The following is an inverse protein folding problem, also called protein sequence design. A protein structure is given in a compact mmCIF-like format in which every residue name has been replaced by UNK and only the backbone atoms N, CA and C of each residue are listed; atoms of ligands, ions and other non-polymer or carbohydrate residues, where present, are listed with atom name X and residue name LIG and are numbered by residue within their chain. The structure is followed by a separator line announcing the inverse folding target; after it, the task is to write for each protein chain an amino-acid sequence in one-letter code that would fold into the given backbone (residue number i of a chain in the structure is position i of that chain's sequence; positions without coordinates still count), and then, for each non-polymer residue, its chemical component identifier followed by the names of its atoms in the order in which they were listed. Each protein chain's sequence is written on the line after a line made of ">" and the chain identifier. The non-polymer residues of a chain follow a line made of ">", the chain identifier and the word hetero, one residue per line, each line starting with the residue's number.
data_IF_049003949908
#
_entry.id   IF_049003949908
#
_cell.length_a   1.000
_cell.length_b   1.000
_cell.length_c   1.000
_cell.angle_alpha   90.00
_cell.angle_beta   90.00
_cell.angle_gamma   90.00
#
_symmetry.space_group_name_H-M   'P 1'
#
loop_
_entity.id
_entity.type
_entity.pdbx_description
1 polymer ?
#
# COMPACT_ATOMS: atom_id res chain seq x y z
N UNK A 1 -5.59 12.58 67.70
CA UNK A 1 -5.06 13.08 67.25
C UNK A 1 -4.69 12.70 65.95
N UNK A 2 -5.63 12.25 65.31
CA UNK A 2 -5.49 11.22 63.98
C UNK A 2 -5.37 12.33 62.72
N UNK A 3 -4.41 12.04 62.01
CA UNK A 3 -4.18 13.06 60.75
C UNK A 3 -4.24 12.06 59.90
N UNK A 4 -5.58 12.41 58.78
CA UNK A 4 -5.87 11.48 57.78
C UNK A 4 -5.26 12.50 56.66
N UNK A 5 -4.06 12.08 56.26
CA UNK A 5 -3.80 12.38 54.56
C UNK A 5 -4.57 11.53 53.34
N UNK A 6 -4.81 12.40 53.18
CA UNK A 6 -5.65 12.31 51.83
C UNK A 6 -5.08 12.45 51.09
N UNK A 7 -5.00 10.86 49.80
CA UNK A 7 -4.11 10.63 48.45
C UNK A 7 -4.35 11.89 47.33
N UNK A 8 -3.85 12.47 46.82
CA UNK A 8 -3.82 13.31 45.68
C UNK A 8 -4.08 12.72 44.72
N UNK A 9 -5.42 13.28 43.56
CA UNK A 9 -5.67 12.61 43.05
C UNK A 9 -4.51 13.01 41.90
N UNK A 10 -4.14 11.92 41.03
CA UNK A 10 -3.38 12.13 39.73
C UNK A 10 -4.56 12.92 38.87
N UNK A 11 -4.57 14.07 38.53
CA UNK A 11 -5.47 14.70 37.24
C UNK A 11 -4.73 14.58 36.14
N UNK A 12 -5.49 13.87 35.38
CA UNK A 12 -5.51 13.51 33.90
C UNK A 12 -5.76 14.96 33.31
N UNK A 13 -3.95 15.55 32.84
CA UNK A 13 -4.06 16.53 31.98
C UNK A 13 -5.74 17.65 31.50
N UNK A 14 -6.18 18.16 31.38
CA UNK A 14 -7.60 18.40 30.61
C UNK A 14 -7.18 18.25 29.37
N UNK A 15 -7.88 17.94 28.69
CA UNK A 15 -7.78 17.33 27.32
C UNK A 15 -8.03 19.00 26.17
N UNK A 16 -8.72 19.84 26.67
CA UNK A 16 -8.63 21.41 26.36
C UNK A 16 -7.61 21.67 25.97
N UNK A 17 -6.29 21.95 26.79
CA UNK A 17 -4.77 22.17 26.21
C UNK A 17 -4.26 21.64 25.40
N UNK A 18 -4.50 20.21 24.86
CA UNK A 18 -3.51 20.17 23.47
C UNK A 18 -3.98 20.28 22.55
N UNK A 19 -2.56 20.37 21.69
CA UNK A 19 -3.18 20.57 20.36
C UNK A 19 -2.51 19.59 19.36
N UNK A 20 -3.21 19.30 18.60
CA UNK A 20 -3.20 17.92 17.73
C UNK A 20 -2.68 18.05 16.40
N UNK A 21 -1.73 17.24 15.69
CA UNK A 21 -1.70 17.40 14.37
C UNK A 21 -2.55 17.50 13.30
N UNK A 22 -3.85 17.11 13.32
CA UNK A 22 -5.29 17.79 12.81
C UNK A 22 -5.62 18.86 12.40
N UNK A 23 -5.50 19.63 13.62
CA UNK A 23 -5.59 21.07 14.32
C UNK A 23 -5.01 22.03 13.23
N UNK A 24 -3.52 21.74 13.44
CA UNK A 24 -2.65 22.11 12.51
C UNK A 24 -2.51 21.75 11.00
N UNK A 25 -2.83 20.71 10.81
CA UNK A 25 -2.87 20.06 9.08
C UNK A 25 -4.34 19.06 9.21
N UNK A 26 -5.22 19.71 9.12
CA UNK A 26 -6.28 18.81 8.41
C UNK A 26 -5.76 17.59 7.42
N UNK A 27 -5.05 17.76 6.53
CA UNK A 27 -4.55 16.97 5.64
C UNK A 27 -3.79 15.94 6.07
N UNK A 28 -3.33 15.91 7.57
CA UNK A 28 -2.55 14.91 7.73
C UNK A 28 -3.28 13.26 8.65
N UNK A 29 -4.92 13.93 9.11
CA UNK A 29 -5.47 13.01 9.36
C UNK A 29 -4.96 11.46 9.45
N UNK A 30 -4.98 10.93 7.98
CA UNK A 30 -4.35 9.63 7.81
C UNK A 30 -3.30 8.95 8.80
N UNK A 31 -2.57 10.25 9.44
CA UNK A 31 -1.73 9.47 10.43
C UNK A 31 -2.46 9.16 12.07
N UNK A 32 -3.54 9.77 12.19
CA UNK A 32 -3.98 9.11 13.31
C UNK A 32 -4.76 8.25 13.19
N UNK A 33 -5.85 7.88 11.57
CA UNK A 33 -5.99 6.44 11.31
C UNK A 33 -5.62 5.59 11.58
N UNK A 34 -4.36 5.26 10.56
CA UNK A 34 -3.14 4.49 10.57
C UNK A 34 -2.49 3.82 11.55
N UNK A 35 -1.96 5.00 12.61
CA UNK A 35 -1.90 4.78 13.68
C UNK A 35 -2.29 4.13 14.76
N UNK A 36 -3.51 4.35 14.84
CA UNK A 36 -4.48 4.02 15.52
C UNK A 36 -5.01 2.33 15.13
N UNK A 37 -5.25 2.04 13.71
CA UNK A 37 -4.96 0.86 13.31
C UNK A 37 -3.76 -0.37 13.82
N UNK A 38 -2.33 0.86 13.64
CA UNK A 38 -1.30 -0.02 14.07
C UNK A 38 -0.95 -0.25 15.46
N UNK A 39 -1.76 0.22 16.04
CA UNK A 39 -2.12 -0.05 17.68
C UNK A 39 -2.91 -1.11 18.06
N UNK A 40 -4.32 -1.65 17.01
CA UNK A 40 -4.99 -2.31 17.58
C UNK A 40 -4.21 -3.43 16.68
N UNK A 41 -3.38 -3.94 15.77
CA UNK A 41 -2.64 -4.74 15.18
C UNK A 41 -1.35 -5.25 16.42
N UNK A 42 -0.80 -4.27 16.91
CA UNK A 42 0.49 -4.53 17.73
C UNK A 42 -0.41 -5.24 19.08
N UNK A 43 -1.82 -5.08 19.75
CA UNK A 43 -2.72 -5.58 20.16
C UNK A 43 -2.72 -7.21 20.17
N UNK A 44 -2.78 -7.29 18.73
CA UNK A 44 -3.69 -9.03 18.01
C UNK A 44 -2.23 -9.58 17.97
N UNK A 45 -0.83 -9.08 18.18
CA UNK A 45 0.18 -9.83 18.32
C UNK A 45 1.16 -9.88 19.74
N UNK A 46 0.73 -9.14 20.49
CA UNK A 46 0.52 -9.39 21.88
C UNK A 46 0.65 -11.05 22.86
N UNK A 47 1.80 -11.72 22.93
CA UNK A 47 1.82 -12.62 23.63
C UNK A 47 1.46 -13.96 23.04
N UNK A 48 2.04 -13.57 21.52
CA UNK A 48 2.06 -14.86 20.42
C UNK A 48 3.46 -15.22 20.06
N UNK A 49 3.75 -15.84 19.13
CA UNK A 49 4.75 -16.11 18.49
C UNK A 49 5.25 -14.94 17.35
N UNK A 50 4.96 -13.82 17.61
CA UNK A 50 5.45 -13.09 17.01
C UNK A 50 5.35 -11.78 17.76
N UNK A 51 5.34 -11.89 19.13
CA UNK A 51 5.56 -10.69 19.83
C UNK A 51 6.59 -9.68 19.76
N UNK A 52 7.96 -10.12 18.98
CA UNK A 52 8.48 -8.88 18.26
C UNK A 52 7.88 -8.70 17.18
N UNK A 53 7.43 -8.75 16.97
CA UNK A 53 6.42 -7.75 15.72
C UNK A 53 5.25 -6.85 16.46
N UNK A 54 5.00 -7.16 17.61
CA UNK A 54 4.04 -6.16 18.51
C UNK A 54 5.02 -5.13 18.97
N UNK A 55 6.17 -5.23 19.75
CA UNK A 55 7.32 -4.49 20.09
C UNK A 55 7.51 -3.47 18.99
N UNK A 56 7.85 -3.70 17.64
CA UNK A 56 8.35 -3.04 16.39
C UNK A 56 7.37 -2.48 15.88
N UNK A 57 5.99 -2.68 16.20
CA UNK A 57 4.61 -2.07 15.70
C UNK A 57 4.59 -0.62 16.78
N UNK A 58 4.57 -0.87 18.17
CA UNK A 58 4.77 -0.03 18.97
C UNK A 58 5.84 1.15 18.81
N UNK A 59 6.25 0.61 18.64
CA UNK A 59 7.62 1.90 18.34
C UNK A 59 7.50 2.88 16.91
N UNK A 60 6.81 2.24 15.78
CA UNK A 60 6.57 2.65 14.35
C UNK A 60 5.78 4.14 14.87
N UNK A 61 6.10 5.10 13.90
CA UNK A 61 5.60 6.17 13.73
C UNK A 61 5.73 6.87 15.47
N UNK A 62 5.80 6.48 16.29
CA UNK A 62 5.47 7.15 17.50
C UNK A 62 5.98 8.46 17.89
N UNK A 63 6.50 8.87 17.32
CA UNK A 63 7.06 10.15 16.89
C UNK A 63 6.90 10.88 15.36
N UNK A 64 6.51 11.99 14.77
CA UNK A 64 6.77 12.70 13.82
C UNK A 64 7.55 13.63 13.87
N UNK A 65 8.36 14.21 13.14
CA UNK A 65 8.90 15.45 12.75
C UNK A 65 8.37 15.95 11.84
N UNK A 66 7.82 17.39 11.74
CA UNK A 66 7.35 18.52 10.44
C UNK A 66 8.53 19.64 10.29
N UNK A 67 8.62 19.96 8.73
CA UNK A 67 9.12 21.40 8.90
C UNK A 67 7.90 22.36 8.00
N UNK A 68 7.94 23.19 7.87
CA UNK A 68 7.09 24.14 7.17
C UNK A 68 7.88 24.08 5.48
N UNK A 69 7.45 23.64 4.65
CA UNK A 69 7.33 23.72 3.21
C UNK A 69 6.50 25.04 2.59
N UNK A 70 6.94 25.61 1.36
CA UNK A 70 6.33 26.48 1.03
C UNK A 70 5.91 25.76 -0.47
N UNK A 71 4.57 25.68 -0.71
CA UNK A 71 4.31 25.27 -2.26
C UNK A 71 4.68 26.19 -3.14
N UNK A 72 5.36 25.94 -3.97
CA UNK A 72 6.26 26.82 -5.73
C UNK A 72 4.98 26.87 -6.20
N UNK A 73 3.81 26.73 -6.27
CA UNK A 73 3.22 26.59 -7.01
C UNK A 73 1.89 27.85 -6.85
N UNK A 74 1.68 28.00 -5.60
CA UNK A 74 0.52 28.78 -4.68
C UNK A 74 1.16 29.76 -3.82
N UNK A 75 2.08 29.26 -3.65
CA UNK A 75 2.77 30.02 -2.29
C UNK A 75 1.98 29.60 -0.68
N UNK A 76 1.25 28.63 -0.70
CA UNK A 76 0.62 28.43 0.23
C UNK A 76 2.00 27.29 1.59
N UNK A 77 1.64 27.45 2.74
CA UNK A 77 2.78 27.23 3.24
C UNK A 77 2.25 25.66 4.23
N UNK A 78 3.01 24.57 4.22
CA UNK A 78 2.22 23.48 4.34
C UNK A 78 3.06 22.38 5.45
N UNK A 79 2.99 21.47 5.85
CA UNK A 79 3.25 20.83 7.26
C UNK A 79 4.55 19.45 6.17
N UNK A 80 5.42 19.86 6.01
CA UNK A 80 6.01 18.37 5.48
C UNK A 80 7.02 17.43 6.11
N UNK A 81 6.22 16.08 6.31
CA UNK A 81 6.72 14.97 6.98
C UNK A 81 8.77 15.11 7.17
N UNK A 82 9.54 15.24 8.05
CA UNK A 82 11.15 15.12 7.79
C UNK A 82 11.75 14.46 8.86
N UNK A 83 10.98 13.61 9.50
CA UNK A 83 11.57 12.86 10.76
C UNK A 83 10.38 11.74 11.05
N UNK A 84 10.41 10.44 11.10
CA UNK A 84 9.89 9.44 11.52
C UNK A 84 10.42 8.08 11.19
N UNK A 85 9.77 7.16 12.51
CA UNK A 85 10.67 5.96 12.34
C UNK A 85 9.66 5.06 12.43
N UNK A 86 9.93 3.83 11.17
CA UNK A 86 9.03 3.01 10.75
C UNK A 86 9.86 1.70 10.77
N UNK A 87 8.29 0.72 11.52
CA UNK A 87 8.84 -0.78 11.77
C UNK A 87 8.99 -1.65 10.94
N UNK A 88 8.41 -1.56 9.58
CA UNK A 88 8.81 -2.11 8.52
C UNK A 88 7.80 -3.67 8.69
N UNK A 89 6.82 -3.38 9.25
CA UNK A 89 6.54 -5.10 9.70
C UNK A 89 5.43 -4.99 8.61
N UNK A 90 5.21 -6.35 7.80
CA UNK A 90 4.30 -6.22 6.41
C UNK A 90 2.88 -5.50 6.87
N UNK A 91 2.27 -6.33 8.32
CA UNK A 91 0.69 -5.96 8.42
C UNK A 91 0.60 -4.70 9.38
N UNK A 92 2.03 -3.57 9.56
CA UNK A 92 1.78 -2.75 10.25
C UNK A 92 0.76 -1.74 9.28
N UNK A 93 -0.56 -1.08 9.42
CA UNK A 93 -1.11 -0.46 8.94
C UNK A 93 -0.38 1.16 8.38
N UNK A 94 0.86 1.82 9.05
CA UNK A 94 1.14 2.73 9.40
C UNK A 94 2.46 2.58 8.00
N UNK A 95 3.25 1.41 8.16
CA UNK A 95 4.14 1.52 6.99
C UNK A 95 3.72 0.75 5.71
N UNK A 96 2.43 0.23 5.54
CA UNK A 96 1.69 -0.42 4.55
C UNK A 96 1.35 0.58 3.75
N UNK A 97 0.66 1.93 4.47
CA UNK A 97 -0.02 3.27 3.79
C UNK A 97 1.36 3.94 3.23
N UNK A 98 2.46 3.94 4.08
CA UNK A 98 3.64 5.06 3.17
C UNK A 98 4.07 4.39 1.99
N UNK A 99 4.59 2.57 2.32
CA UNK A 99 5.33 2.04 1.00
C UNK A 99 4.10 2.48 0.08
N UNK A 100 2.97 2.39 -0.05
CA UNK A 100 1.91 2.08 -1.15
C UNK A 100 2.35 3.65 -1.25
N UNK A 101 1.88 4.89 -0.71
CA UNK A 101 2.35 6.37 -1.31
C UNK A 101 4.12 6.29 -2.14
N UNK A 102 4.98 5.87 -1.71
CA UNK A 102 6.38 5.73 -2.21
C UNK A 102 6.26 5.11 -3.14
N UNK A 103 5.43 4.19 -3.85
CA UNK A 103 5.72 3.40 -4.93
C UNK A 103 4.57 4.28 -5.90
N UNK A 104 3.62 4.97 -5.68
CA UNK A 104 2.75 5.68 -6.26
C UNK A 104 3.50 6.75 -7.01
N UNK A 105 3.93 7.43 -5.53
CA UNK A 105 5.05 8.62 -6.82
C UNK A 105 6.02 8.02 -6.53
N UNK A 106 6.81 7.15 -6.79
CA UNK A 106 8.35 6.44 -7.82
C UNK A 106 7.45 6.39 -9.03
N UNK A 107 6.08 5.89 -9.32
CA UNK A 107 5.77 5.59 -10.41
C UNK A 107 5.35 7.03 -11.38
N UNK A 108 4.85 7.98 -10.23
CA UNK A 108 4.08 9.27 -11.41
C UNK A 108 5.74 10.05 -11.44
N UNK A 109 6.35 9.98 -10.35
CA UNK A 109 8.22 10.33 -11.10
C UNK A 109 8.54 10.16 -12.57
N UNK A 110 8.08 8.85 -12.65
CA UNK A 110 8.73 7.91 -14.09
C UNK A 110 7.94 8.47 -15.21
N UNK A 111 6.36 8.99 -14.83
CA UNK A 111 5.61 8.47 -16.06
C UNK A 111 6.01 9.81 -16.93
N UNK A 112 5.89 11.33 -16.80
CA UNK A 112 6.60 11.64 -18.25
C UNK A 112 7.74 11.26 -18.86
N UNK A 113 8.90 10.58 -18.39
CA UNK A 113 9.60 10.57 -19.58
C UNK A 113 9.25 9.01 -20.26
N UNK A 114 8.58 8.07 -19.30
CA UNK A 114 7.38 7.12 -20.11
C UNK A 114 6.65 7.58 -20.98
N UNK A 115 5.82 8.86 -21.07
CA UNK A 115 4.67 8.94 -21.52
C UNK A 115 5.77 9.97 -22.74
N UNK A 116 6.95 10.61 -23.10
CA UNK A 116 7.79 11.34 -24.17
C UNK A 116 8.04 9.95 -24.67
N UNK A 117 8.57 9.07 -23.99
CA UNK A 117 9.30 7.47 -24.74
C UNK A 117 8.34 6.68 -26.06
N UNK A 118 6.89 6.80 -25.11
CA UNK A 118 5.70 5.83 -25.72
C UNK A 118 4.40 6.95 -25.86
N UNK A 119 4.36 7.56 -26.71
CA UNK A 119 3.52 9.04 -26.85
C UNK A 119 2.43 8.31 -27.33
N UNK A 120 2.05 7.43 -27.92
CA UNK A 120 1.07 6.31 -28.11
C UNK A 120 0.05 5.21 -27.74
N UNK A 121 1.08 4.85 -26.01
CA UNK A 121 0.93 3.61 -25.67
C UNK A 121 -0.38 3.87 -24.80
N UNK A 122 -0.57 3.16 -24.49
CA UNK A 122 -2.07 2.95 -23.74
C UNK A 122 -2.12 2.24 -22.65
N UNK A 123 -3.70 2.36 -21.39
CA UNK A 123 -3.20 1.59 -20.69
C UNK A 123 -4.36 0.92 -20.29
N UNK A 124 -4.09 -0.31 -19.75
CA UNK A 124 -5.07 -1.28 -19.61
C UNK A 124 -4.75 -2.36 -17.55
N UNK A 125 -6.22 -1.87 -17.39
CA UNK A 125 -5.93 -2.67 -15.91
C UNK A 125 -6.50 -4.05 -15.78
N UNK A 126 -6.18 -4.81 -15.35
CA UNK A 126 -6.01 -6.55 -15.30
C UNK A 126 -6.33 -6.97 -13.83
N UNK A 127 -7.32 -7.33 -13.73
CA UNK A 127 -7.93 -8.44 -11.88
C UNK A 127 -7.65 -10.22 -12.75
N UNK A 128 -6.87 -10.55 -11.77
CA UNK A 128 -6.57 -11.88 -12.17
C UNK A 128 -7.14 -12.81 -10.61
N UNK A 129 -8.26 -13.53 -11.12
CA UNK A 129 -8.97 -14.57 -9.76
C UNK A 129 -7.79 -16.16 -9.78
N UNK A 130 -8.29 -16.85 -8.48
CA UNK A 130 -8.29 -17.69 -8.09
C UNK A 130 -9.47 -17.92 -7.59
N UNK A 131 -10.46 -19.28 -7.50
CA UNK A 131 -10.98 -19.83 -6.20
C UNK A 131 -10.05 -19.73 -5.08
N UNK A 132 -11.38 -19.15 -3.36
CA UNK A 132 -10.60 -19.21 -2.56
C UNK A 132 -10.03 -20.21 -1.95
N UNK A 133 -9.48 -20.30 -1.34
CA UNK A 133 -8.26 -21.16 -0.40
C UNK A 133 -8.10 -21.40 1.26
N UNK A 134 -8.44 -22.29 2.22
CA UNK A 134 -8.09 -22.49 3.33
C UNK A 134 -6.85 -21.90 3.34
N UNK A 135 -6.75 -20.77 4.20
CA UNK A 135 -5.76 -20.29 4.58
C UNK A 135 -4.51 -20.59 5.08
N UNK A 136 -3.99 -21.79 4.98
CA UNK A 136 -3.14 -22.20 5.30
C UNK A 136 -2.13 -22.99 3.95
N UNK A 137 -3.15 -22.68 2.81
CA UNK A 137 -2.69 -23.00 1.50
C UNK A 137 -2.41 -21.39 0.73
N UNK A 138 -2.70 -20.36 1.96
CA UNK A 138 -2.11 -19.51 0.75
C UNK A 138 -1.10 -19.06 0.26
N UNK A 139 0.10 -19.70 1.33
CA UNK A 139 1.36 -19.56 0.61
C UNK A 139 1.81 -20.39 -0.90
N UNK A 140 0.91 -21.73 -0.54
CA UNK A 140 0.86 -22.84 -1.84
C UNK A 140 0.35 -21.74 -3.21
N UNK A 141 -0.61 -21.29 -3.18
CA UNK A 141 -1.81 -21.07 -3.90
C UNK A 141 -1.12 -19.52 -4.60
N UNK A 142 -0.41 -18.19 -3.68
CA UNK A 142 0.38 -17.29 -4.04
C UNK A 142 1.88 -17.88 -4.88
N UNK A 143 2.12 -18.69 -4.89
CA UNK A 143 3.64 -19.53 -5.68
C UNK A 143 2.97 -19.80 -6.80
N UNK A 144 2.26 -20.71 -6.89
CA UNK A 144 1.33 -21.32 -8.17
C UNK A 144 0.85 -20.06 -9.00
N UNK A 145 -0.08 -18.64 -8.60
CA UNK A 145 -0.42 -17.89 -8.97
C UNK A 145 0.87 -16.88 -9.47
N UNK A 146 2.23 -16.63 -8.91
CA UNK A 146 3.29 -16.44 -9.23
C UNK A 146 3.82 -17.26 -10.94
N UNK A 147 3.77 -18.17 -10.48
CA UNK A 147 4.20 -19.07 -11.28
C UNK A 147 3.62 -19.31 -12.81
N UNK A 148 2.08 -19.12 -12.43
CA UNK A 148 0.79 -18.90 -13.69
C UNK A 148 1.36 -17.34 -14.23
N UNK A 149 1.13 -16.57 -13.30
CA UNK A 149 1.06 -15.41 -14.31
C UNK A 149 2.74 -15.39 -15.20
N UNK A 150 3.58 -15.89 -14.71
CA UNK A 150 4.92 -16.21 -15.72
C UNK A 150 4.97 -16.87 -16.88
N UNK A 151 4.13 -18.06 -16.99
CA UNK A 151 3.62 -18.39 -17.70
C UNK A 151 2.96 -17.76 -18.64
N UNK A 152 1.91 -16.84 -18.13
CA UNK A 152 0.91 -15.82 -18.56
C UNK A 152 1.26 -15.20 -19.75
N UNK A 153 2.54 -13.93 -18.88
CA UNK A 153 3.95 -13.21 -19.66
C UNK A 153 4.39 -13.98 -21.16
N UNK A 154 4.52 -14.77 -21.26
CA UNK A 154 5.67 -15.74 -22.42
C UNK A 154 4.32 -15.89 -23.44
N UNK A 155 2.71 -15.78 -23.26
CA UNK A 155 1.92 -16.04 -24.55
C UNK A 155 1.83 -15.43 -25.50
N UNK A 156 1.67 -15.46 -26.44
CA UNK A 156 1.76 -14.68 -28.07
C UNK A 156 1.16 -13.27 -27.48
N UNK A 157 -0.34 -13.66 -27.01
CA UNK A 157 -1.11 -12.64 -27.25
C UNK A 157 -0.73 -11.52 -25.85
N UNK A 158 -0.07 -11.67 -25.15
CA UNK A 158 0.40 -10.75 -23.91
C UNK A 158 1.98 -10.05 -24.27
N UNK A 159 2.51 -10.88 -24.91
CA UNK A 159 4.19 -10.60 -25.50
C UNK A 159 3.73 -9.09 -26.60
N UNK A 160 3.02 -9.31 -27.57
CA UNK A 160 2.68 -9.02 -28.79
C UNK A 160 2.21 -7.25 -28.00
N UNK A 161 1.36 -7.51 -27.21
CA UNK A 161 0.69 -6.57 -26.74
C UNK A 161 1.22 -5.41 -25.80
N UNK A 162 1.97 -5.87 -25.16
CA UNK A 162 2.55 -5.32 -23.62
C UNK A 162 3.79 -4.62 -24.06
N UNK A 163 4.35 -3.81 -23.24
CA UNK A 163 5.25 -2.90 -23.61
C UNK A 163 5.83 -3.36 -22.33
N UNK A 164 5.12 -3.05 -21.19
CA UNK A 164 5.59 -2.73 -19.64
C UNK A 164 4.41 -3.12 -18.93
N UNK A 165 4.45 -4.08 -17.16
CA UNK A 165 3.69 -4.10 -16.57
C UNK A 165 3.82 -4.12 -15.08
N UNK A 166 3.27 -3.59 -14.41
CA UNK A 166 3.33 -3.97 -12.88
C UNK A 166 1.83 -4.73 -12.38
N UNK A 167 2.14 -5.68 -11.16
CA UNK A 167 1.49 -6.45 -10.70
C UNK A 167 1.75 -6.06 -8.87
N UNK A 168 0.91 -6.08 -8.47
CA UNK A 168 0.07 -6.77 -6.87
C UNK A 168 -0.64 -7.88 -6.79
N UNK A 169 -0.33 -8.32 -5.37
CA UNK A 169 -1.33 -9.68 -4.79
C UNK A 169 -1.80 -8.75 -3.71
N UNK A 170 -3.13 -8.73 -3.52
CA UNK A 170 -3.93 -8.51 -2.76
C UNK A 170 -4.59 -10.03 -2.22
N UNK A 171 -4.67 -9.91 -1.23
CA UNK A 171 -5.54 -10.92 -0.18
C UNK A 171 -6.22 -10.60 0.80
N UNK A 172 -7.58 -10.58 0.08
CA UNK A 172 -9.22 -10.36 0.88
C UNK A 172 -9.55 -11.71 1.85
N UNK A 173 -10.40 -11.45 3.03
CA UNK A 173 -10.81 -12.50 3.63
C UNK A 173 -12.45 -12.90 3.21
N UNK A 174 -12.54 -14.16 2.84
CA UNK A 174 -13.97 -14.92 2.75
C UNK A 174 -14.65 -14.79 3.75
N UNK A 175 -16.48 -14.93 3.74
CA UNK A 175 -16.95 -14.64 4.81
C UNK A 175 -17.16 -15.84 5.51
N UNK A 176 -16.33 -17.05 5.32
CA UNK A 176 -16.09 -18.59 5.86
C UNK A 176 -14.07 -18.70 6.65
N UNK A 177 -13.74 -17.17 6.38
CA UNK A 177 -12.55 -17.55 6.53
C UNK A 177 -11.32 -17.99 5.79
N UNK A 178 -11.87 -18.44 5.08
CA UNK A 178 -11.08 -18.64 3.94
C UNK A 178 -10.30 -17.28 3.54
N UNK A 179 -9.28 -17.72 2.52
CA UNK A 179 -8.55 -16.71 1.81
C UNK A 179 -8.81 -16.30 0.37
N UNK A 180 -8.63 -15.02 -0.49
CA UNK A 180 -8.93 -15.08 -1.20
C UNK A 180 -7.89 -14.01 -2.31
N UNK A 181 -6.65 -14.59 -2.51
CA UNK A 181 -5.78 -13.90 -3.12
C UNK A 181 -6.05 -14.15 -4.77
N UNK A 182 -5.77 -12.44 -5.09
CA UNK A 182 -5.96 -12.22 -6.47
C UNK A 182 -4.97 -11.27 -6.80
N UNK A 183 -4.75 -10.99 -7.99
CA UNK A 183 -3.83 -9.88 -8.85
C UNK A 183 -4.42 -8.74 -9.36
N UNK A 184 -3.79 -7.45 -8.96
CA UNK A 184 -3.79 -6.44 -9.93
C UNK A 184 -2.65 -6.20 -10.82
N UNK A 185 -3.00 -5.91 -12.13
CA UNK A 185 -1.99 -5.68 -12.90
C UNK A 185 -2.14 -4.27 -13.94
N UNK A 186 -1.38 -3.88 -13.71
CA UNK A 186 -1.47 -2.15 -14.94
C UNK A 186 -0.56 -2.62 -16.13
N UNK A 187 -0.88 -2.92 -16.94
CA UNK A 187 -0.53 -2.92 -18.44
C UNK A 187 -0.21 -1.67 -19.12
N UNK A 188 0.25 -1.20 -19.53
CA UNK A 188 1.26 -0.37 -20.67
C UNK A 188 1.21 -1.12 -21.94
N UNK A 189 0.25 -1.29 -23.02
CA UNK A 189 -0.18 -1.62 -23.94
C UNK A 189 0.05 -1.08 -25.40
N UNK A 190 0.70 -1.27 -26.74
CA UNK A 190 0.56 -0.85 -27.59
C UNK A 190 -0.85 -0.27 -28.49
N UNK A 191 -0.94 0.80 -29.43
CA UNK A 191 -1.85 1.10 -29.92
C UNK A 191 -3.14 0.31 -30.36
N UNK A 192 -2.32 -0.91 -30.77
CA UNK A 192 -2.42 -1.86 -31.64
C UNK A 192 -3.25 -2.42 -31.05
N UNK A 193 -3.39 -2.59 -29.98
CA UNK A 193 -4.26 -3.86 -28.54
C UNK A 193 -5.79 -2.93 -28.71
N UNK A 194 -6.12 -1.96 -28.88
CA UNK A 194 -7.13 -1.15 -29.34
C UNK A 194 -8.30 -1.32 -30.68
N UNK A 195 -7.20 -2.11 -31.63
CA UNK A 195 -7.64 -1.92 -33.04
C UNK A 195 -7.39 -3.45 -33.31
N UNK A 196 -6.19 -3.67 -34.00
CA UNK A 196 -6.45 -5.38 -34.78
C UNK A 196 -5.46 -6.09 -33.80
N UNK A 197 -5.32 -6.32 -32.70
CA UNK A 197 -4.73 -7.18 -32.05
C UNK A 197 -5.23 -7.25 -30.62
N UNK A 198 -7.04 -6.48 -30.58
CA UNK A 198 -7.74 -6.63 -29.67
C UNK A 198 -8.17 -7.83 -28.77
N UNK A 199 -7.40 -7.82 -27.43
CA UNK A 199 -8.44 -9.05 -26.81
C UNK A 199 -9.30 -9.07 -25.99
N UNK A 200 -10.22 -9.92 -26.32
CA UNK A 200 -11.68 -9.61 -25.52
C UNK A 200 -11.51 -10.04 -24.27
N UNK A 201 -12.28 -9.76 -23.44
CA UNK A 201 -12.07 -10.05 -21.56
C UNK A 201 -12.28 -11.81 -21.66
N UNK A 202 -13.10 -12.42 -22.60
CA UNK A 202 -13.56 -14.21 -22.25
C UNK A 202 -12.01 -14.69 -22.83
N UNK A 203 -11.37 -14.21 -24.04
CA UNK A 203 -9.83 -14.81 -24.12
C UNK A 203 -9.19 -14.39 -23.00
N UNK A 204 -8.84 -13.06 -22.31
CA UNK A 204 -8.02 -13.48 -21.30
C UNK A 204 -7.97 -14.39 -19.93
N UNK A 205 -9.15 -14.50 -20.10
CA UNK A 205 -10.24 -15.57 -18.96
C UNK A 205 -9.75 -16.90 -19.53
N UNK A 206 -9.67 -16.72 -20.87
CA UNK A 206 -8.88 -18.25 -21.25
C UNK A 206 -7.38 -18.34 -20.93
N UNK A 207 -7.05 -17.48 -21.12
CA UNK A 207 -4.86 -17.30 -21.19
C UNK A 207 -4.88 -17.25 -19.84
N UNK A 208 -5.79 -16.87 -18.73
CA UNK A 208 -4.99 -17.00 -17.22
C UNK A 208 -5.49 -18.28 -16.67
N UNK A 209 -6.65 -19.01 -16.95
CA UNK A 209 -6.91 -20.51 -16.99
C UNK A 209 -6.14 -21.52 -17.31
N UNK A 210 -5.43 -21.29 -18.78
CA UNK A 210 -4.71 -22.21 -19.12
C UNK A 210 -3.27 -21.78 -18.70
N UNK A 211 -2.59 -20.90 -18.38
CA UNK A 211 -1.82 -20.51 -17.79
C UNK A 211 -1.66 -21.16 -16.31
N UNK A 212 -2.44 -20.56 -15.86
CA UNK A 212 -2.78 -21.17 -13.73
C UNK A 212 -3.31 -22.73 -14.36
N UNK A 213 -3.60 -23.70 -14.94
CA UNK A 213 -3.95 -24.93 -15.47
C UNK A 213 -5.05 -25.19 -14.61
N UNK A 214 -6.42 -24.29 -14.29
CA UNK A 214 -7.22 -24.27 -13.51
C UNK A 214 -8.41 -25.03 -14.52
N UNK A 215 -9.01 -25.98 -13.79
CA UNK A 215 -10.18 -26.70 -13.97
C UNK A 215 -11.36 -26.08 -14.08
N UNK A 216 -11.34 -25.20 -13.65
CA UNK A 216 -12.95 -23.94 -13.78
C UNK A 216 -12.28 -23.22 -14.63
N UNK A 217 -13.55 -22.06 -14.95
CA UNK A 217 -13.15 -20.58 -15.21
C UNK A 217 -12.76 -19.79 -14.43
N UNK A 218 -12.25 -19.10 -13.86
CA UNK A 218 -11.85 -17.56 -13.17
C UNK A 218 -12.50 -16.60 -13.54
N UNK A 219 -12.59 -15.68 -12.44
CA UNK A 219 -13.27 -14.66 -12.98
C UNK A 219 -11.88 -13.67 -13.34
N UNK A 220 -11.77 -13.09 -14.43
CA UNK A 220 -11.22 -12.17 -15.24
C UNK A 220 -11.68 -10.82 -15.47
N UNK A 221 -11.09 -9.87 -14.71
CA UNK A 221 -11.48 -8.57 -15.03
C UNK A 221 -10.36 -7.73 -16.40
N UNK A 222 -10.63 -7.16 -17.39
CA UNK A 222 -10.07 -5.94 -17.91
C UNK A 222 -10.99 -4.90 -18.28
N UNK A 223 -10.15 -3.65 -18.20
CA UNK A 223 -10.56 -2.50 -18.46
C UNK A 223 -9.58 -1.48 -18.94
N UNK A 224 -9.89 -0.63 -20.06
CA UNK A 224 -9.22 0.28 -20.52
C UNK A 224 -8.78 1.64 -19.52
N UNK A 225 -7.68 1.83 -18.98
CA UNK A 225 -7.74 2.82 -18.32
C UNK A 225 -7.99 4.60 -19.21
N UNK A 226 -8.94 4.90 -18.62
CA UNK A 226 -10.00 6.07 -18.96
C UNK A 226 -9.45 7.38 -17.94
N UNK A 227 -9.10 8.73 -18.86
CA UNK A 227 -9.04 9.64 -17.66
C UNK A 227 -10.73 10.15 -17.07
N UNK A 228 -10.01 10.20 -16.17
CA UNK A 228 -11.47 10.69 -15.50
C UNK A 228 -11.99 12.12 -15.18
N UNK A 229 -13.05 12.88 -15.94
CA UNK A 229 -13.26 14.50 -15.84
C UNK A 229 -12.32 15.19 -14.19
N UNK A 230 -11.48 16.25 -14.07
CA UNK A 230 -11.20 16.74 -13.32
C UNK A 230 -10.10 16.00 -12.36
N UNK A 231 -9.62 15.28 -13.09
CA UNK A 231 -8.12 14.18 -12.55
C UNK A 231 -7.16 15.13 -13.01
N UNK A 232 -5.99 15.16 -12.17
CA UNK A 232 -5.07 15.54 -12.72
C UNK A 232 -4.15 14.81 -13.86
N UNK A 233 -4.36 13.37 -13.54
CA UNK A 233 -3.32 12.32 -14.31
C UNK A 233 -4.58 10.90 -14.75
N UNK A 234 -5.13 10.50 -15.86
CA UNK A 234 -6.14 9.70 -15.78
C UNK A 234 -5.26 8.48 -15.22
N UNK A 235 -4.01 8.09 -15.54
CA UNK A 235 -3.02 7.07 -14.92
C UNK A 235 -3.64 6.84 -12.69
N UNK A 236 -3.55 8.20 -12.07
CA UNK A 236 -3.56 7.95 -10.86
C UNK A 236 -4.03 7.08 -10.04
N UNK A 237 -5.43 7.05 -10.24
CA UNK A 237 -6.59 6.32 -10.04
C UNK A 237 -5.99 4.65 -9.89
N UNK A 238 -5.34 4.71 -11.48
CA UNK A 238 -4.86 2.98 -11.67
C UNK A 238 -3.93 2.62 -10.86
N UNK A 239 -2.90 3.59 -10.86
CA UNK A 239 -1.63 3.28 -9.78
C UNK A 239 -2.08 3.18 -8.67
N UNK A 240 -2.79 4.11 -8.30
CA UNK A 240 -3.32 3.55 -6.87
C UNK A 240 -4.18 2.55 -5.84
N UNK A 241 -5.07 2.38 -7.04
CA UNK A 241 -5.70 0.19 -6.76
C UNK A 241 -4.66 -0.32 -7.19
N UNK A 242 -3.37 -0.15 -7.88
CA UNK A 242 -2.08 -1.41 -8.19
C UNK A 242 -1.68 -1.34 -7.02
N UNK A 243 -1.23 -0.33 -6.55
CA UNK A 243 -0.43 -0.45 -5.26
C UNK A 243 -0.88 0.25 -3.98
N UNK A 244 -2.14 -0.28 -3.81
CA UNK A 244 -2.67 -0.35 -2.85
C UNK A 244 -2.65 -1.18 -1.51
N UNK A 245 -3.13 -1.11 -0.29
CA UNK A 245 -2.85 -2.45 0.25
C UNK A 245 -2.79 -3.89 -0.14
N UNK A 246 -2.33 -4.21 0.12
CA UNK A 246 -2.23 -6.06 -0.35
C UNK A 246 -3.73 -6.93 1.06
N UNK A 247 -3.56 -6.35 2.05
CA UNK A 247 -5.00 -6.50 2.47
C UNK A 247 -5.47 -5.73 3.68
N UNK A 248 -6.91 -5.12 3.66
CA UNK A 248 -7.75 -4.72 4.49
C UNK A 248 -7.39 -4.36 5.47
N UNK A 249 -7.27 -3.40 5.95
CA UNK A 249 -7.13 -3.42 8.38
C UNK A 249 -7.68 -4.17 8.45
N UNK A 250 -9.70 -3.98 7.94
CA UNK A 250 -10.70 -4.53 8.30
C UNK A 250 -10.26 -6.56 8.59
N UNK A 251 -9.63 -6.71 7.08
CA UNK A 251 -9.97 -8.37 7.64
C UNK A 251 -8.25 -8.73 8.60
N UNK A 252 -7.34 -7.72 8.80
CA UNK A 252 -6.46 -8.03 10.15
C UNK A 252 -6.89 -8.32 11.35
N UNK A 253 -8.33 -8.01 11.64
CA UNK A 253 -8.62 -7.79 12.85
C UNK A 253 -8.93 -8.89 13.96
N UNK A 254 -9.22 -10.17 12.83
CA UNK A 254 -9.32 -11.77 13.13
C UNK A 254 -7.86 -12.01 13.75
N UNK A 255 -7.80 -12.31 15.07
CA UNK A 255 -6.17 -12.48 15.72
C UNK A 255 -5.58 -14.09 14.84
N UNK A 256 -6.51 -15.05 14.75
CA UNK A 256 -6.01 -16.02 14.62
C UNK A 256 -6.06 -16.13 13.21
N UNK A 257 -6.77 -14.99 12.12
CA UNK A 257 -6.22 -15.29 10.93
C UNK A 257 -5.00 -14.09 10.70
N UNK A 258 -4.80 -13.13 11.52
CA UNK A 258 -3.57 -12.41 11.20
C UNK A 258 -2.89 -13.57 11.59
N UNK A 259 -2.61 -14.25 12.49
CA UNK A 259 -1.09 -14.54 12.74
C UNK A 259 -0.77 -15.74 11.58
N UNK A 260 -2.23 -16.50 11.01
CA UNK A 260 -1.80 -17.65 10.26
C UNK A 260 -1.66 -16.97 8.53
N UNK A 261 -1.93 -16.04 8.49
CA UNK A 261 -1.60 -14.80 7.53
C UNK A 261 -0.42 -14.48 7.50
N UNK A 262 0.52 -14.11 8.69
CA UNK A 262 1.50 -13.73 8.69
C UNK A 262 2.61 -14.55 8.23
N UNK A 263 2.39 -15.94 8.96
CA UNK A 263 3.37 -17.19 8.89
C UNK A 263 3.02 -17.47 6.83
N UNK A 264 2.12 -17.54 6.79
CA UNK A 264 1.76 -17.85 5.23
C UNK A 264 2.25 -16.86 4.04
N UNK A 265 2.41 -15.63 4.51
CA UNK A 265 2.86 -14.76 3.67
C UNK A 265 4.77 -14.06 3.90
N UNK A 266 5.23 -14.64 4.87
CA UNK A 266 6.44 -14.45 5.05
C UNK A 266 7.32 -14.58 4.03
N UNK A 267 8.28 -13.61 3.43
CA UNK A 267 9.30 -13.52 2.45
C UNK A 267 8.32 -13.45 1.37
N UNK A 268 7.04 -13.40 1.11
CA UNK A 268 6.67 -13.96 -0.32
C UNK A 268 6.55 -12.43 -0.85
N UNK A 269 7.11 -12.47 -2.18
CA UNK A 269 7.06 -10.64 -2.86
C UNK A 269 5.55 -10.73 -3.55
N UNK A 270 4.94 -9.40 -2.80
CA UNK A 270 3.51 -8.99 -3.55
C UNK A 270 3.46 -8.12 -4.41
N UNK A 271 4.28 -7.40 -4.85
CA UNK A 271 4.77 -6.11 -6.10
C UNK A 271 5.89 -7.16 -6.75
N UNK A 272 5.41 -7.23 -8.62
CA UNK A 272 6.39 -7.19 -9.39
C UNK A 272 5.92 -6.22 -10.67
N UNK A 273 6.76 -6.33 -11.55
CA UNK A 273 6.63 -5.55 -12.65
C UNK A 273 7.70 -6.30 -13.72
N UNK A 274 7.27 -5.96 -15.19
CA UNK A 274 8.30 -6.54 -15.98
C UNK A 274 8.12 -5.63 -17.30
N UNK A 275 8.89 -6.34 -18.50
CA UNK A 275 9.18 -5.64 -19.57
C UNK A 275 9.74 -3.64 -19.30
N UNK A 276 9.01 -2.61 -19.64
CA UNK A 276 10.13 -1.37 -19.70
C UNK A 276 9.48 -0.93 -18.23
N UNK A 277 8.31 -1.27 -17.39
CA UNK A 277 7.99 -1.17 -15.94
C UNK A 277 8.93 -1.60 -14.82
N UNK A 278 9.91 -2.22 -15.50
CA UNK A 278 11.23 -3.18 -14.44
C UNK A 278 12.10 -2.31 -14.00
N UNK A 279 12.48 -1.31 -14.53
CA UNK A 279 13.08 -0.17 -14.01
C UNK A 279 12.88 0.81 -13.36
N UNK A 280 11.33 1.23 -13.75
CA UNK A 280 10.64 2.24 -12.71
C UNK A 280 10.74 1.98 -11.60
N UNK A 281 10.33 0.75 -11.39
CA UNK A 281 9.94 -0.32 -9.71
C UNK A 281 11.33 -1.24 -8.93
N UNK A 282 12.66 -0.73 -9.79
CA UNK A 282 13.33 -1.14 -9.62
C UNK A 282 13.46 -0.82 -7.27
N UNK A 283 13.40 -2.17 -6.83
CA UNK A 283 13.58 -1.78 -5.52
C UNK A 283 14.81 -1.33 -5.15
N UNK A 284 15.63 -0.43 -4.67
CA UNK A 284 16.69 -0.43 -3.78
C UNK A 284 17.21 -1.03 -2.50
N UNK A 285 18.35 -2.27 -3.01
CA UNK A 285 18.56 -3.44 -1.91
C UNK A 285 17.90 -3.16 -0.64
N UNK A 286 17.91 -1.87 -0.08
CA UNK A 286 16.82 -1.82 1.37
C UNK A 286 16.50 -0.79 1.45
N UNK A 287 15.04 -0.49 1.92
CA UNK A 287 14.04 0.36 2.18
C UNK A 287 14.26 1.06 3.26
N UNK A 288 14.50 2.64 3.23
CA UNK A 288 15.05 3.02 4.31
C UNK A 288 14.20 3.77 4.77
N UNK A 289 14.07 4.62 6.44
CA UNK A 289 12.90 5.50 6.35
C UNK A 289 12.56 6.86 5.72
N UNK A 290 13.76 6.98 5.08
CA UNK A 290 13.45 8.24 3.91
C UNK A 290 12.75 7.97 2.82
N UNK A 291 12.79 7.05 2.50
CA UNK A 291 12.25 5.95 1.23
C UNK A 291 10.76 6.06 1.81
N UNK A 292 10.33 6.01 2.75
CA UNK A 292 9.18 5.93 3.41
C UNK A 292 8.16 7.40 3.95
N UNK A 293 9.44 8.16 3.37
CA UNK A 293 8.66 9.91 4.25
C UNK A 293 8.89 10.35 3.20
N UNK A 294 9.59 9.95 1.98
CA UNK A 294 9.16 10.57 0.28
C UNK A 294 7.75 10.10 -0.20
N UNK A 295 6.87 11.36 -0.48
CA UNK A 295 5.74 10.44 -0.95
C UNK A 295 5.50 12.33 -1.93
N UNK A 296 6.57 13.19 -2.38
CA UNK A 296 6.31 14.53 -3.49
C UNK A 296 6.87 13.74 -3.90
N UNK A 297 6.10 14.52 -5.85
CA UNK A 297 6.40 14.23 -6.97
C UNK A 297 7.25 15.02 -7.55
N UNK A 298 7.22 16.43 -6.70
CA UNK A 298 7.96 17.59 -7.52
C UNK A 298 9.21 17.66 -7.17
N UNK A 299 10.19 16.81 -5.98
CA UNK A 299 11.34 16.96 -5.18
C UNK A 299 11.49 18.15 -4.67
N UNK A 300 10.64 18.34 -3.43
CA UNK A 300 10.59 19.60 -2.75
C UNK A 300 11.80 19.90 -1.89
N UNK A 301 12.05 20.80 -1.74
CA UNK A 301 13.28 21.10 -0.98
C UNK A 301 13.77 20.49 0.31
N UNK A 302 14.74 20.15 0.86
CA UNK A 302 14.67 20.15 2.33
C UNK A 302 14.76 21.10 3.03
N UNK A 303 13.80 20.74 4.39
CA UNK A 303 13.42 21.75 5.44
C UNK A 303 13.73 21.30 6.51
N UNK A 304 14.15 22.21 7.28
CA UNK A 304 14.15 21.98 9.08
C UNK A 304 13.02 21.60 9.77
N UNK A 305 13.32 20.36 10.76
CA UNK A 305 12.62 19.97 11.34
C UNK A 305 12.38 20.92 12.93
N UNK A 306 10.94 21.60 12.76
CA UNK A 306 10.16 22.82 13.60
C UNK A 306 9.16 22.30 14.07
N UNK A 307 8.13 21.46 13.87
CA UNK A 307 7.22 20.91 14.67
C UNK A 307 7.19 19.56 15.66
N UNK A 308 7.32 18.94 16.63
CA UNK A 308 6.92 17.95 16.60
C UNK A 308 5.76 17.10 16.97
N UNK A 309 5.33 15.80 17.06
CA UNK A 309 4.23 15.26 17.29
C UNK A 309 4.16 13.90 18.25
N UNK A 310 3.54 13.37 19.14
CA UNK A 310 3.78 12.24 19.55
C UNK A 310 2.42 11.63 19.78
N UNK A 311 2.70 10.26 19.60
CA UNK A 311 0.99 9.23 19.72
C UNK A 311 0.97 9.57 20.92
N UNK A 312 -0.16 9.77 21.06
CA UNK A 312 -1.19 9.58 22.52
C UNK A 312 -1.86 8.13 22.46
N UNK A 313 -1.70 7.46 23.07
CA UNK A 313 -2.03 5.84 23.12
C UNK A 313 -3.50 5.93 23.69
N UNK A 314 -3.98 7.04 24.56
CA UNK A 314 -4.79 6.70 25.07
C UNK A 314 -6.34 7.57 24.04
N UNK A 315 -5.58 8.57 23.73
CA UNK A 315 -6.76 9.17 23.07
C UNK A 315 -6.50 9.30 21.38
N UNK A 316 -5.88 8.40 20.58
CA UNK A 316 -5.38 7.90 19.73
C UNK A 316 -4.94 9.29 18.74
N UNK A 317 -4.68 10.02 18.92
CA UNK A 317 -4.15 11.23 17.91
C UNK A 317 -2.95 11.86 18.67
N UNK A 318 -2.10 11.86 17.34
CA UNK A 318 -0.86 12.85 17.62
C UNK A 318 -0.97 14.18 18.30
N UNK A 319 -0.31 14.32 19.49
CA UNK A 319 -0.12 16.00 20.45
C UNK A 319 1.22 16.03 20.34
N UNK A 320 1.37 17.61 19.65
CA UNK A 320 1.77 18.51 20.03
C UNK A 320 3.27 18.28 21.00
N UNK A 321 4.42 17.78 20.88
CA UNK A 321 5.40 18.18 22.10
C UNK A 321 6.51 18.87 22.10
#
# INVERSE_FOLDING_TARGET
>A
MSTNSTPTSNSIPQVEQLEFLTDISPSDKPWDVHRAQAQQVEGLYQETVYDRLAVRIRQCSGYLAFGWATDLENGEARLKLVGARFCRVRHCPVCWWRRSLMWQARFLRALPEIESAFPTARWIFLTLTVRNCPLTDLRSTIQHMNLSFNRMTKRPEFRRNTIGWIRSTEVSRGRNGSAHPHFHVLMMVRPSYFTINYVKQARWTELWKESARLDYTPIVHVQAVKSRRGSEHPLRGAIAETLKYSTKPEDLMDRDWLLELTSQVYKLRFIGSGGLLKEVLRESEEETDEDLMLFDENGEPQVDPEIFFAWHRQIQRYVRV
#
